data_IF_487555903217
#
_entry.id   IF_487555903217
#
_cell.length_a   1.000
_cell.length_b   1.000
_cell.length_c   1.000
_cell.angle_alpha   90.00
_cell.angle_beta   90.00
_cell.angle_gamma   90.00
#
_symmetry.space_group_name_H-M   'P 1'
#
loop_
_entity.id
_entity.type
_entity.pdbx_description
1 polymer ?
#
# COMPACT_ATOMS: atom_id res chain seq x y z
N UNK A 1 -30.77 -25.27 40.32
CA UNK A 1 -31.17 -25.01 39.88
C UNK A 1 -29.62 -25.16 38.49
N UNK A 2 -29.30 -25.60 37.80
CA UNK A 2 -28.27 -25.64 36.66
C UNK A 2 -28.59 -24.53 35.57
N UNK A 3 -27.55 -24.04 35.64
CA UNK A 3 -27.12 -22.23 35.01
C UNK A 3 -27.83 -22.61 33.56
N UNK A 4 -28.35 -21.59 32.91
CA UNK A 4 -29.07 -21.67 31.54
C UNK A 4 -28.20 -21.36 30.46
N UNK A 5 -28.20 -22.82 29.94
CA UNK A 5 -27.04 -23.22 28.73
C UNK A 5 -27.31 -22.14 27.42
N UNK A 6 -26.24 -21.20 27.61
CA UNK A 6 -26.26 -20.06 26.84
C UNK A 6 -25.59 -20.48 25.82
N UNK A 7 -26.19 -20.28 24.23
CA UNK A 7 -24.61 -20.62 22.98
C UNK A 7 -24.22 -19.58 23.06
N UNK A 8 -23.06 -19.79 22.27
CA UNK A 8 -22.49 -18.58 21.99
C UNK A 8 -22.93 -17.34 21.23
N UNK A 9 -23.52 -17.26 20.24
CA UNK A 9 -24.77 -16.64 19.64
C UNK A 9 -26.20 -16.99 19.89
N UNK A 10 -26.58 -15.82 20.58
CA UNK A 10 -27.85 -16.09 20.75
C UNK A 10 -29.04 -15.83 19.45
N UNK A 11 -28.84 -17.17 18.76
CA UNK A 11 -29.96 -17.69 17.70
C UNK A 11 -31.26 -18.54 17.65
N UNK A 12 -32.25 -17.93 17.85
CA UNK A 12 -33.36 -18.77 17.77
C UNK A 12 -33.03 -19.85 16.56
N UNK A 13 -33.15 -21.25 17.21
CA UNK A 13 -33.35 -22.37 16.42
C UNK A 13 -34.62 -22.92 17.00
N UNK A 14 -35.54 -23.77 15.95
CA UNK A 14 -36.42 -24.66 15.85
C UNK A 14 -36.18 -26.03 16.06
N UNK A 15 -34.73 -26.20 17.09
CA UNK A 15 -34.70 -27.69 17.78
C UNK A 15 -34.33 -27.24 19.31
N UNK A 16 -35.30 -28.35 19.61
CA UNK A 16 -35.27 -28.71 20.72
C UNK A 16 -33.58 -28.26 21.66
N UNK A 17 -33.04 -27.57 22.23
CA UNK A 17 -32.05 -27.26 23.29
C UNK A 17 -31.79 -27.92 24.46
N UNK A 18 -32.82 -28.43 24.70
CA UNK A 18 -33.05 -29.58 25.97
C UNK A 18 -32.36 -31.05 26.03
N UNK A 19 -32.65 -31.16 24.97
CA UNK A 19 -32.57 -32.65 24.49
C UNK A 19 -30.68 -33.00 24.70
N UNK A 20 -29.76 -34.30 25.08
CA UNK A 20 -28.62 -34.46 24.81
C UNK A 20 -28.84 -36.18 23.77
N UNK A 21 -27.91 -35.62 22.65
CA UNK A 21 -26.43 -35.05 22.38
C UNK A 21 -26.92 -33.64 21.45
N UNK A 22 -28.06 -33.56 20.96
CA UNK A 22 -28.48 -32.34 20.18
C UNK A 22 -27.56 -30.95 20.75
N UNK A 23 -28.11 -30.63 21.73
CA UNK A 23 -27.27 -29.35 22.34
C UNK A 23 -25.81 -29.41 21.99
N UNK A 24 -25.25 -30.37 22.51
CA UNK A 24 -23.47 -30.11 22.43
C UNK A 24 -23.38 -30.79 21.16
N UNK A 25 -23.70 -31.17 20.32
CA UNK A 25 -23.29 -30.81 18.86
C UNK A 25 -23.36 -29.51 17.87
N UNK A 26 -24.93 -29.31 18.51
CA UNK A 26 -25.20 -27.95 17.99
C UNK A 26 -24.05 -26.49 18.15
N UNK A 27 -23.64 -26.59 19.83
CA UNK A 27 -22.70 -25.65 20.26
C UNK A 27 -21.44 -25.94 19.90
N UNK A 28 -21.11 -27.28 19.47
CA UNK A 28 -19.46 -27.43 18.79
C UNK A 28 -20.00 -26.67 17.53
N UNK A 29 -20.87 -27.32 16.55
CA UNK A 29 -20.60 -26.62 15.48
C UNK A 29 -20.86 -25.31 15.22
N UNK A 30 -21.44 -24.55 15.87
CA UNK A 30 -21.69 -23.39 16.28
C UNK A 30 -20.14 -22.50 16.16
N UNK A 31 -19.51 -22.82 17.86
CA UNK A 31 -18.07 -22.65 18.08
C UNK A 31 -17.53 -22.82 16.72
N UNK A 32 -17.03 -23.82 16.02
CA UNK A 32 -16.58 -23.90 15.07
C UNK A 32 -16.80 -23.28 13.75
N UNK A 33 -18.03 -22.61 13.51
CA UNK A 33 -18.23 -21.91 12.51
C UNK A 33 -17.93 -20.60 12.74
N UNK A 34 -18.42 -19.95 14.11
CA UNK A 34 -17.03 -18.71 14.64
C UNK A 34 -16.13 -19.18 14.23
N UNK A 35 -15.36 -19.92 14.41
CA UNK A 35 -14.20 -19.79 14.44
C UNK A 35 -13.62 -19.97 13.01
N UNK A 36 -13.94 -20.55 12.09
CA UNK A 36 -14.14 -20.12 10.68
C UNK A 36 -13.92 -18.82 10.51
N UNK A 37 -15.20 -18.56 10.82
CA UNK A 37 -15.67 -16.91 9.93
C UNK A 37 -14.85 -16.11 10.52
N UNK A 38 -14.23 -16.35 11.98
CA UNK A 38 -13.27 -15.61 12.70
C UNK A 38 -12.07 -15.70 11.41
N UNK A 39 -11.23 -16.55 11.35
CA UNK A 39 -10.11 -16.84 10.49
C UNK A 39 -10.70 -16.38 9.17
N UNK A 40 -11.50 -16.48 8.94
CA UNK A 40 -11.59 -15.99 7.17
C UNK A 40 -11.56 -15.19 6.92
N UNK A 41 -12.20 -13.79 7.73
CA UNK A 41 -12.28 -12.22 8.27
C UNK A 41 -10.63 -11.76 8.30
N UNK A 42 -10.02 -12.53 9.38
CA UNK A 42 -8.73 -11.96 9.00
C UNK A 42 -7.84 -12.35 8.47
N UNK A 43 -8.16 -13.52 7.65
CA UNK A 43 -7.34 -13.84 6.37
C UNK A 43 -7.47 -13.13 5.11
N UNK A 44 -9.06 -12.36 4.85
CA UNK A 44 -9.32 -10.96 4.15
C UNK A 44 -8.48 -9.69 4.19
N UNK A 45 -8.12 -9.67 5.54
CA UNK A 45 -7.69 -8.37 5.59
C UNK A 45 -6.28 -8.61 5.79
N UNK A 46 -5.50 -9.25 6.18
CA UNK A 46 -4.37 -9.63 5.83
C UNK A 46 -3.91 -9.87 4.20
N UNK A 47 -4.91 -10.30 3.69
CA UNK A 47 -4.56 -10.47 2.16
C UNK A 47 -4.80 -8.85 1.38
N UNK A 48 -5.68 -8.15 1.96
CA UNK A 48 -5.51 -7.11 1.35
C UNK A 48 -4.23 -6.20 1.64
N UNK A 49 -3.98 -5.95 2.96
CA UNK A 49 -2.65 -5.55 3.73
C UNK A 49 -1.63 -5.81 2.59
N UNK A 50 -1.34 -7.15 2.29
CA UNK A 50 -0.23 -7.89 1.79
C UNK A 50 -0.24 -7.44 0.14
N UNK A 51 -1.22 -7.38 -0.54
CA UNK A 51 -1.77 -6.76 -1.79
C UNK A 51 -1.04 -5.58 -1.72
N UNK A 52 -1.73 -4.34 -0.92
CA UNK A 52 -1.29 -3.28 -0.75
C UNK A 52 0.33 -2.73 -0.58
N UNK A 53 0.83 -3.92 0.18
CA UNK A 53 2.01 -3.85 0.34
C UNK A 53 3.13 -4.55 -1.16
N UNK A 54 2.29 -5.37 -1.47
CA UNK A 54 3.11 -5.89 -2.68
C UNK A 54 2.86 -4.29 -3.80
N UNK A 55 2.32 -3.91 -4.08
CA UNK A 55 2.29 -2.70 -4.92
C UNK A 55 3.06 -1.48 -4.36
N UNK A 56 3.35 -1.65 -3.31
CA UNK A 56 4.36 -0.01 -2.84
C UNK A 56 5.51 -0.73 -3.20
N UNK A 57 5.80 -2.00 -2.92
CA UNK A 57 6.91 -1.90 -2.84
C UNK A 57 7.43 -2.29 -4.54
N UNK A 58 6.55 -2.99 -5.43
CA UNK A 58 6.88 -2.54 -7.13
C UNK A 58 7.05 -0.99 -6.93
N UNK A 59 6.23 -0.01 -6.72
CA UNK A 59 6.50 0.99 -6.84
C UNK A 59 8.12 1.52 -6.37
N UNK A 60 8.43 0.82 -5.04
CA UNK A 60 9.98 1.10 -4.79
C UNK A 60 10.75 0.27 -5.93
N UNK A 61 10.68 -0.55 -5.98
CA UNK A 61 11.60 -1.40 -7.43
C UNK A 61 11.75 -0.41 -8.56
N UNK A 62 10.92 0.16 -8.69
CA UNK A 62 10.49 1.21 -9.83
C UNK A 62 11.23 2.55 -9.75
N UNK A 63 11.32 3.20 -8.38
CA UNK A 63 11.79 4.18 -8.05
C UNK A 63 13.27 3.95 -8.06
N UNK A 64 13.84 2.55 -7.72
CA UNK A 64 15.17 2.14 -7.52
C UNK A 64 15.95 2.28 -9.05
N UNK A 65 15.02 1.06 -9.74
CA UNK A 65 15.15 1.00 -11.34
C UNK A 65 15.87 2.31 -11.90
N UNK A 66 14.73 3.24 -12.00
CA UNK A 66 14.56 4.55 -12.30
C UNK A 66 15.97 5.50 -11.96
N UNK A 67 16.69 5.32 -10.41
CA UNK A 67 17.94 6.14 -9.96
C UNK A 67 19.03 5.27 -10.26
N UNK A 68 18.82 3.90 -10.40
CA UNK A 68 20.20 3.28 -10.94
C UNK A 68 20.41 3.76 -12.25
N UNK A 69 19.65 3.76 -13.39
CA UNK A 69 20.07 4.36 -14.57
C UNK A 69 20.58 5.62 -14.68
N UNK A 70 20.35 6.34 -13.35
CA UNK A 70 21.23 7.69 -12.95
C UNK A 70 22.75 7.41 -12.91
N UNK A 71 23.12 6.37 -11.74
CA UNK A 71 23.94 6.00 -11.42
C UNK A 71 24.79 5.37 -12.39
N UNK A 72 24.59 4.84 -13.12
CA UNK A 72 25.14 3.52 -14.37
C UNK A 72 25.93 4.89 -15.34
N UNK A 73 25.26 5.93 -15.50
CA UNK A 73 25.39 6.92 -16.76
C UNK A 73 26.74 8.29 -15.81
N UNK A 74 26.71 7.84 -14.65
CA UNK A 74 27.39 9.07 -13.98
C UNK A 74 28.76 8.53 -13.85
N UNK A 75 28.63 7.39 -13.55
CA UNK A 75 29.97 6.25 -13.97
C UNK A 75 30.13 6.35 -15.96
N UNK A 76 29.76 5.90 -16.58
CA UNK A 76 30.47 6.19 -17.70
C UNK A 76 31.09 7.33 -18.31
N UNK A 77 29.86 8.74 -17.73
CA UNK A 77 30.44 10.17 -17.89
C UNK A 77 31.94 10.40 -17.40
N UNK A 78 31.81 9.75 -16.40
CA UNK A 78 33.36 9.47 -15.56
C UNK A 78 34.70 8.98 -16.16
N UNK A 79 34.47 7.68 -16.81
CA UNK A 79 35.22 7.05 -17.52
C UNK A 79 35.66 7.40 -18.65
N UNK A 80 34.87 8.50 -19.22
CA UNK A 80 34.97 9.18 -20.50
C UNK A 80 35.90 9.63 -20.51
N UNK A 81 35.86 10.65 -19.38
CA UNK A 81 36.64 11.66 -18.91
C UNK A 81 37.93 11.46 -18.55
N UNK A 82 38.24 10.65 -17.98
CA UNK A 82 39.48 10.06 -17.18
C UNK A 82 39.99 9.26 -18.68
N UNK A 83 39.86 8.80 -19.18
CA UNK A 83 40.60 8.33 -20.59
C UNK A 83 40.85 9.34 -21.54
N UNK A 84 40.23 10.97 -21.60
CA UNK A 84 40.33 11.42 -22.35
C UNK A 84 41.65 12.61 -22.11
N UNK A 85 41.73 12.58 -20.46
CA UNK A 85 42.94 12.81 -19.70
C UNK A 85 43.83 12.75 -20.07
N UNK A 86 44.01 11.03 -19.77
CA UNK A 86 45.36 10.80 -20.08
C UNK A 86 46.21 10.43 -21.48
N UNK A 87 45.61 11.13 -22.15
CA UNK A 87 46.01 11.01 -23.52
C UNK A 87 46.51 12.61 -24.16
N UNK A 88 46.46 13.30 -23.31
CA UNK A 88 47.32 14.59 -23.52
C UNK A 88 48.57 14.59 -22.75
N UNK A 89 49.31 14.08 -22.84
CA UNK A 89 50.90 13.45 -23.09
C UNK A 89 51.92 12.49 -23.12
N UNK A 90 52.15 12.98 -24.58
CA UNK A 90 53.49 12.61 -24.99
C UNK A 90 53.65 12.92 -26.75
N UNK A 91 54.40 13.86 -26.98
CA UNK A 91 54.47 14.14 -28.29
C UNK A 91 55.19 13.72 -29.56
N UNK A 92 54.87 14.11 -30.83
CA UNK A 92 55.25 13.44 -32.14
C UNK A 92 55.22 11.95 -33.02
N UNK A 93 54.41 12.09 -33.82
CA UNK A 93 54.75 12.01 -35.24
C UNK A 93 53.35 11.55 -35.93
N UNK A 94 53.65 12.89 -37.24
CA UNK A 94 52.45 12.68 -38.41
C UNK A 94 52.72 11.90 -39.31
N UNK A 95 52.12 10.50 -39.70
CA UNK A 95 51.85 9.93 -40.94
C UNK A 95 50.61 8.42 -40.57
N UNK A 96 50.42 8.32 -39.64
CA UNK A 96 49.38 6.94 -39.61
C UNK A 96 48.40 7.37 -38.76
N UNK A 97 47.90 8.59 -39.18
CA UNK A 97 46.90 9.13 -37.70
C UNK A 97 45.32 9.18 -38.40
N UNK A 98 44.88 8.64 -39.90
CA UNK A 98 43.76 9.04 -40.44
C UNK A 98 42.85 7.99 -40.18
N UNK A 99 43.84 6.71 -40.05
CA UNK A 99 42.69 5.35 -40.33
C UNK A 99 42.86 5.07 -38.72
N UNK A 100 43.45 5.13 -37.39
CA UNK A 100 43.49 5.07 -36.32
C UNK A 100 42.12 6.02 -35.64
N UNK A 101 42.30 7.29 -35.65
CA UNK A 101 41.61 8.22 -35.34
C UNK A 101 40.00 7.90 -35.67
N UNK A 102 39.86 7.68 -37.42
CA UNK A 102 38.81 6.87 -37.54
C UNK A 102 37.93 5.92 -37.35
N UNK A 103 39.45 4.72 -36.68
CA UNK A 103 38.86 3.65 -36.17
C UNK A 103 38.20 4.32 -34.96
N UNK A 104 38.80 4.62 -33.74
CA UNK A 104 38.29 4.99 -32.66
C UNK A 104 37.20 5.86 -32.52
N UNK A 105 36.52 7.06 -33.68
CA UNK A 105 35.63 7.54 -33.92
C UNK A 105 34.54 6.81 -34.35
N UNK A 106 34.35 5.62 -35.05
CA UNK A 106 33.80 4.28 -35.67
C UNK A 106 33.65 3.40 -34.64
N UNK A 107 34.59 2.89 -33.31
CA UNK A 107 34.69 2.28 -32.61
C UNK A 107 33.69 3.03 -31.45
N UNK A 108 33.77 4.36 -30.95
CA UNK A 108 33.38 5.08 -30.27
C UNK A 108 32.11 5.54 -30.13
N UNK A 109 31.22 5.57 -31.61
CA UNK A 109 30.31 6.00 -32.18
C UNK A 109 29.34 4.68 -31.94
N UNK A 110 29.83 3.48 -32.26
CA UNK A 110 28.96 2.01 -31.65
C UNK A 110 29.25 1.64 -30.58
N UNK A 111 30.13 1.77 -30.03
CA UNK A 111 29.40 1.90 -28.58
C UNK A 111 28.79 2.77 -27.58
N UNK A 112 28.69 4.10 -27.85
CA UNK A 112 27.16 4.89 -27.80
C UNK A 112 26.16 4.49 -28.10
N UNK A 113 26.14 4.30 -29.26
CA UNK A 113 24.69 3.92 -29.96
C UNK A 113 24.38 2.67 -28.60
N UNK A 114 25.22 1.61 -28.76
CA UNK A 114 24.94 0.17 -28.12
C UNK A 114 24.43 0.47 -26.74
N UNK A 115 25.17 1.29 -25.97
CA UNK A 115 24.75 2.19 -24.94
C UNK A 115 23.72 2.77 -24.33
N UNK A 116 23.04 3.60 -25.40
CA UNK A 116 21.94 4.34 -26.03
C UNK A 116 20.46 3.48 -26.37
N UNK A 117 20.63 2.36 -26.93
CA UNK A 117 19.88 1.47 -27.06
C UNK A 117 19.07 -0.01 -26.02
N UNK A 118 20.17 0.46 -25.07
CA UNK A 118 20.27 -0.66 -23.79
C UNK A 118 19.28 0.20 -22.53
N UNK A 119 19.94 1.66 -22.55
CA UNK A 119 19.18 2.30 -21.55
C UNK A 119 17.76 2.94 -22.44
N UNK A 120 17.55 2.62 -23.66
CA UNK A 120 15.93 2.42 -24.03
C UNK A 120 15.65 1.43 -23.76
N UNK A 121 15.79 0.38 -23.52
CA UNK A 121 15.19 -0.74 -23.51
C UNK A 121 15.16 -0.95 -21.64
N UNK A 122 15.76 -0.41 -21.26
CA UNK A 122 15.71 -0.43 -19.61
C UNK A 122 14.62 0.50 -19.71
N UNK A 123 14.18 1.69 -19.95
CA UNK A 123 13.05 2.54 -20.21
C UNK A 123 12.02 2.06 -20.30
N UNK A 124 12.04 1.31 -21.88
CA UNK A 124 10.85 0.64 -22.44
C UNK A 124 10.52 -0.61 -21.53
N UNK A 125 11.55 -0.97 -20.82
CA UNK A 125 10.77 -2.28 -19.32
C UNK A 125 10.02 -1.25 -18.42
N UNK A 126 10.86 -0.25 -17.89
CA UNK A 126 10.56 0.29 -16.46
C UNK A 126 9.09 0.98 -16.87
N UNK A 127 8.80 1.59 -18.14
CA UNK A 127 7.36 2.03 -18.75
C UNK A 127 6.13 1.14 -18.79
N UNK A 128 6.72 0.14 -19.46
CA UNK A 128 5.88 -1.45 -19.20
C UNK A 128 5.37 -2.26 -17.59
N UNK A 129 6.56 -2.11 -17.00
CA UNK A 129 6.53 -2.44 -15.72
C UNK A 129 5.38 -1.50 -15.00
N UNK A 130 5.66 -0.13 -14.82
CA UNK A 130 4.74 0.83 -14.51
C UNK A 130 3.06 0.61 -15.13
N UNK A 131 3.09 0.48 -15.87
CA UNK A 131 1.53 0.00 -17.02
C UNK A 131 1.09 -1.43 -16.05
N UNK A 132 2.17 -2.18 -15.81
CA UNK A 132 1.48 -3.47 -15.15
C UNK A 132 1.22 -3.02 -13.44
N UNK A 133 1.85 -2.04 -13.01
CA UNK A 133 1.62 -1.72 -11.45
C UNK A 133 0.13 -0.64 -11.28
N UNK A 134 -0.19 -0.19 -12.65
CA UNK A 134 -1.11 1.27 -12.42
C UNK A 134 -2.17 -0.02 -12.78
N UNK A 135 -2.42 -0.98 -13.73
CA UNK A 135 -3.10 -2.04 -13.63
C UNK A 135 -3.70 -2.43 -12.39
N UNK A 136 -2.51 -3.22 -11.61
CA UNK A 136 -2.88 -3.75 -10.32
C UNK A 136 -3.28 -2.72 -9.22
N UNK A 137 -3.11 -1.94 -9.25
CA UNK A 137 -3.78 -0.92 -8.26
C UNK A 137 -5.06 -0.62 -8.64
N UNK A 138 -5.39 -0.60 -10.02
CA UNK A 138 -7.26 -0.43 -10.53
C UNK A 138 -7.92 -1.27 -10.21
N UNK A 139 -7.18 -2.51 -10.18
CA UNK A 139 -8.23 -3.72 -9.99
C UNK A 139 -8.16 -3.88 -8.24
N UNK A 140 -7.08 -3.72 -7.50
CA UNK A 140 -7.42 -3.81 -6.27
C UNK A 140 -7.99 -2.89 -5.90
N UNK A 141 -8.25 -1.20 -6.14
CA UNK A 141 -9.03 -0.27 -5.86
C UNK A 141 -10.68 -0.60 -5.67
N UNK A 142 -10.77 -1.47 -7.31
CA UNK A 142 -12.13 -2.13 -7.34
C UNK A 142 -12.55 -2.84 -6.25
N UNK A 143 -11.48 -3.62 -5.98
CA UNK A 143 -11.86 -4.97 -5.16
C UNK A 143 -12.10 -4.49 -3.56
N UNK A 144 -11.41 -3.53 -2.90
CA UNK A 144 -11.24 -2.52 -1.84
C UNK A 144 -12.37 -1.88 -1.84
N UNK A 145 -12.75 -1.09 -2.55
CA UNK A 145 -13.89 0.19 -2.66
C UNK A 145 -15.09 -0.36 -1.85
N UNK A 146 -15.59 -1.53 -1.59
CA UNK A 146 -16.44 -2.63 -0.85
C UNK A 146 -16.67 -2.52 0.59
N UNK A 147 -14.58 -3.26 0.62
CA UNK A 147 -14.58 -3.90 1.45
C UNK A 147 -14.04 -2.79 2.52
N UNK A 148 -13.40 -1.74 1.87
CA UNK A 148 -13.16 -0.61 2.91
C UNK A 148 -14.20 -0.02 3.76
N UNK A 149 -15.71 0.23 2.73
CA UNK A 149 -16.72 0.81 3.05
C UNK A 149 -17.15 -0.01 4.48
N UNK A 150 -17.30 -0.76 4.22
CA UNK A 150 -17.35 -2.25 5.43
C UNK A 150 -16.80 -1.98 6.39
N UNK A 151 -15.99 -2.19 6.64
CA UNK A 151 -14.38 -2.27 7.38
C UNK A 151 -14.99 -0.89 7.83
N UNK A 152 -14.87 0.36 7.38
CA UNK A 152 -15.03 1.68 8.40
C UNK A 152 -16.35 1.80 9.10
N UNK A 153 -17.40 1.23 8.57
CA UNK A 153 -18.38 1.10 8.81
C UNK A 153 -18.46 0.15 10.65
N UNK A 154 -17.85 -0.63 10.29
CA UNK A 154 -18.13 -2.05 11.37
C UNK A 154 -17.13 -1.43 12.36
N UNK A 155 -15.92 -0.88 11.78
CA UNK A 155 -15.07 0.16 12.94
C UNK A 155 -15.47 1.12 13.52
N UNK A 156 -16.63 2.07 12.91
CA UNK A 156 -17.03 2.81 13.76
C UNK A 156 -17.97 2.56 15.14
N UNK A 157 -19.02 1.19 14.92
CA UNK A 157 -19.84 0.51 15.09
C UNK A 157 -18.74 0.09 16.23
N UNK A 158 -17.91 -0.86 16.48
CA UNK A 158 -17.22 -1.10 16.79
C UNK A 158 -16.58 -0.10 18.33
N UNK A 159 -15.90 0.73 17.54
CA UNK A 159 -15.42 1.75 18.49
C UNK A 159 -16.43 2.77 19.40
N UNK A 160 -17.62 2.37 18.63
CA UNK A 160 -18.89 3.37 20.11
C UNK A 160 -19.40 2.18 20.50
N UNK A 161 -19.59 0.80 20.37
CA UNK A 161 -20.11 0.16 21.19
C UNK A 161 -18.99 -0.43 21.95
N UNK A 162 -17.74 -0.36 22.09
CA UNK A 162 -16.65 -0.54 23.05
C UNK A 162 -16.29 0.35 24.11
N UNK A 163 -16.85 1.87 23.46
CA UNK A 163 -16.50 2.85 24.59
C UNK A 163 -18.19 3.40 25.34
N UNK A 164 -19.31 2.64 24.81
CA UNK A 164 -19.95 2.48 25.35
C UNK A 164 -20.39 1.74 26.61
N UNK A 165 -20.14 0.40 26.13
CA UNK A 165 -20.26 -0.75 27.34
C UNK A 165 -19.01 -0.57 28.03
N UNK A 166 -17.89 -0.03 28.05
CA UNK A 166 -16.78 0.03 28.91
C UNK A 166 -17.38 1.46 29.81
N UNK A 167 -18.47 2.30 29.19
CA UNK A 167 -18.35 3.39 30.45
C UNK A 167 -19.87 2.98 31.23
N UNK A 168 -21.08 2.31 30.35
CA UNK A 168 -21.98 1.84 30.97
C UNK A 168 -21.41 0.96 32.63
N UNK A 169 -20.31 -0.04 32.39
CA UNK A 169 -19.84 -1.30 32.96
C UNK A 169 -19.20 -0.45 34.58
N UNK A 170 -18.53 0.63 34.13
CA UNK A 170 -17.69 1.91 34.67
C UNK A 170 -18.77 2.40 35.94
N UNK A 171 -19.87 3.20 35.40
CA UNK A 171 -21.03 3.50 35.89
C UNK A 171 -21.84 2.55 36.80
N UNK A 172 -22.27 1.65 36.16
CA UNK A 172 -23.34 -0.14 37.03
C UNK A 172 -22.71 -0.61 37.59
N UNK A 173 -21.70 -1.67 37.56
CA UNK A 173 -21.44 -2.50 38.55
C UNK A 173 -19.87 -2.41 39.05
N UNK A 174 -19.12 -0.93 38.51
CA UNK A 174 -18.11 -1.13 39.04
C UNK A 174 -16.93 -2.24 39.18
N UNK A 175 -17.06 -2.64 38.22
CA UNK A 175 -15.98 -4.05 37.63
C UNK A 175 -15.06 -4.03 37.02
N UNK A 176 -14.03 -3.27 37.86
CA UNK A 176 -12.93 -2.42 36.61
C UNK A 176 -12.29 -3.45 35.73
N UNK A 177 -12.34 -4.97 36.02
CA UNK A 177 -11.75 -6.30 35.36
C UNK A 177 -12.76 -6.37 33.78
N UNK A 178 -13.69 -6.03 33.93
CA UNK A 178 -14.63 -6.55 32.65
C UNK A 178 -14.41 -4.79 31.85
N UNK A 179 -14.70 -3.79 32.39
CA UNK A 179 -14.56 -2.29 31.67
C UNK A 179 -13.43 -2.23 30.88
N UNK A 180 -12.13 -2.95 31.71
CA UNK A 180 -10.61 -3.12 31.51
C UNK A 180 -10.58 -3.54 30.00
N UNK A 181 -11.43 -4.86 29.85
CA UNK A 181 -11.02 -5.72 29.08
C UNK A 181 -11.65 -4.98 27.37
N UNK A 182 -12.89 -4.41 27.71
CA UNK A 182 -13.35 -3.45 26.58
C UNK A 182 -12.44 -2.40 26.00
N UNK A 183 -12.20 -1.40 27.23
CA UNK A 183 -10.84 -0.46 26.81
C UNK A 183 -10.27 -1.06 25.94
N UNK A 184 -9.39 -1.98 26.25
CA UNK A 184 -8.13 -3.00 25.66
C UNK A 184 -8.57 -3.10 24.52
N UNK A 185 -9.53 -3.58 23.76
CA UNK A 185 -10.07 -3.87 22.51
C UNK A 185 -9.98 -2.26 21.40
N UNK A 186 -10.04 -1.20 22.09
CA UNK A 186 -9.85 -0.22 21.42
C UNK A 186 -8.65 -0.03 20.73
N UNK A 187 -7.58 -0.26 21.17
CA UNK A 187 -6.00 0.11 20.27
C UNK A 187 -6.06 -1.26 19.48
N UNK A 188 -7.02 -2.66 19.37
CA UNK A 188 -6.74 -3.18 18.39
C UNK A 188 -6.87 -3.14 17.18
N UNK A 189 -8.67 -2.06 16.89
CA UNK A 189 -9.27 -1.87 16.50
C UNK A 189 -9.30 -0.33 15.65
N UNK A 190 -8.37 0.37 16.19
CA UNK A 190 -7.39 1.23 15.81
C UNK A 190 -6.05 1.09 14.95
N UNK A 191 -5.33 -0.02 15.91
CA UNK A 191 -4.36 -0.44 15.18
C UNK A 191 -4.85 -1.31 13.30
N UNK A 192 -5.63 -1.75 13.63
CA UNK A 192 -6.27 -2.62 12.04
C UNK A 192 -6.76 -1.46 11.15
N UNK A 193 -7.12 -0.12 11.35
CA UNK A 193 -7.49 0.40 9.92
C UNK A 193 -6.22 1.70 10.05
N UNK A 194 -5.29 1.59 11.62
CA UNK A 194 -4.39 2.14 11.17
C UNK A 194 -3.39 1.42 10.12
N UNK A 195 -3.20 0.10 10.04
CA UNK A 195 -2.37 -0.15 9.30
C UNK A 195 -2.79 -0.51 7.50
N UNK A 196 -4.36 -0.31 7.45
CA UNK A 196 -4.68 0.02 5.80
C UNK A 196 -4.12 1.64 5.61
N UNK A 197 -4.64 2.38 6.48
CA UNK A 197 -3.65 3.97 6.37
C UNK A 197 -2.77 3.89 6.30
N UNK A 198 -1.46 3.42 6.83
CA UNK A 198 -0.19 3.31 6.71
C UNK A 198 0.38 3.04 4.77
N UNK A 199 -0.78 1.70 4.66
CA UNK A 199 0.37 1.06 3.35
C UNK A 199 -0.28 1.95 2.49
N UNK A 200 -1.81 2.81 2.40
CA UNK A 200 -2.19 3.68 1.86
C UNK A 200 -1.01 5.08 1.74
N UNK A 201 -0.80 5.52 2.13
CA UNK A 201 -0.04 6.69 2.46
C UNK A 201 1.27 6.43 1.69
N UNK A 202 1.87 4.85 2.02
CA UNK A 202 3.10 4.39 1.40
C UNK A 202 2.73 4.53 0.17
N UNK A 203 1.81 4.19 -0.51
CA UNK A 203 1.55 3.57 -1.97
C UNK A 203 1.46 5.54 -2.48
N UNK A 204 0.87 6.21 -1.85
CA UNK A 204 0.93 7.57 -2.53
C UNK A 204 2.19 8.13 -2.43
N UNK A 205 3.09 7.92 -1.49
CA UNK A 205 4.31 8.48 -0.57
C UNK A 205 5.51 8.05 -2.15
N UNK A 206 5.09 6.53 -2.44
CA UNK A 206 6.24 5.96 -3.06
C UNK A 206 6.07 6.44 -4.48
N UNK A 207 4.58 6.91 -5.19
CA UNK A 207 4.19 6.95 -6.32
C UNK A 207 4.77 8.77 -6.84
N UNK A 208 4.58 9.42 -5.34
CA UNK A 208 5.02 10.79 -5.74
C UNK A 208 6.70 11.13 -6.11
N UNK A 209 7.62 10.17 -5.44
CA UNK A 209 8.99 10.28 -5.24
C UNK A 209 9.53 9.63 -6.82
N UNK A 210 8.52 8.65 -7.75
CA UNK A 210 8.39 8.23 -8.54
C UNK A 210 8.62 9.30 -9.80
N UNK A 211 8.10 10.30 -9.42
CA UNK A 211 8.04 11.79 -10.86
C UNK A 211 9.33 11.99 -10.68
N UNK A 212 9.90 12.12 -9.44
CA UNK A 212 11.40 12.82 -9.22
C UNK A 212 12.95 11.84 -9.25
N UNK A 213 12.52 10.98 -9.23
CA UNK A 213 13.34 9.17 -9.52
C UNK A 213 13.50 9.70 -11.32
N UNK A 214 12.23 9.55 -12.10
CA UNK A 214 12.61 10.24 -13.14
C UNK A 214 12.93 11.41 -13.78
N UNK A 215 12.76 12.36 -13.25
CA UNK A 215 13.57 13.55 -13.42
C UNK A 215 15.10 13.39 -13.48
N UNK A 216 15.34 12.35 -12.83
CA UNK A 216 17.13 12.66 -12.33
C UNK A 216 17.42 11.41 -12.92
N UNK A 217 16.63 11.02 -14.34
CA UNK A 217 17.67 9.64 -14.58
C UNK A 217 18.57 9.99 -15.77
N UNK A 218 18.92 11.43 -16.12
CA UNK A 218 20.34 12.12 -16.66
C UNK A 218 19.59 11.94 -17.94
N UNK A 219 18.25 12.60 -18.60
CA UNK A 219 17.66 12.63 -19.97
C UNK A 219 18.01 13.99 -20.42
N UNK A 220 18.99 14.48 -20.63
CA UNK A 220 19.36 15.98 -20.89
C UNK A 220 20.15 15.27 -22.80
N UNK A 221 20.66 14.52 -22.38
CA UNK A 221 22.18 14.07 -23.29
C UNK A 221 21.21 12.83 -24.15
N UNK A 222 20.12 11.84 -23.64
CA UNK A 222 19.42 11.15 -24.71
C UNK A 222 18.55 11.19 -25.95
N UNK A 223 18.67 10.17 -26.73
CA UNK A 223 18.18 10.56 -27.51
C UNK A 223 16.96 10.59 -27.74
N UNK A 224 16.17 11.61 -28.69
CA UNK A 224 14.48 12.24 -29.13
C UNK A 224 13.63 11.24 -29.05
N UNK A 225 13.90 10.07 -29.15
CA UNK A 225 12.54 8.86 -29.00
C UNK A 225 12.78 8.59 -27.16
N UNK A 226 13.99 8.46 -26.59
CA UNK A 226 13.95 8.08 -25.09
C UNK A 226 13.49 9.57 -24.26
N UNK A 227 13.48 11.21 -24.64
CA UNK A 227 13.32 11.91 -24.23
C UNK A 227 11.35 12.28 -24.31
N UNK A 228 10.75 11.93 -25.55
CA UNK A 228 9.81 11.79 -25.63
C UNK A 228 8.68 10.25 -24.71
N UNK A 229 9.11 9.73 -24.78
CA UNK A 229 8.62 8.16 -24.12
C UNK A 229 8.65 8.59 -22.53
N UNK A 230 9.98 9.09 -21.66
CA UNK A 230 10.33 9.65 -20.34
C UNK A 230 9.37 10.40 -20.64
N UNK A 231 9.06 11.88 -20.93
CA UNK A 231 7.92 12.82 -20.66
C UNK A 231 6.33 12.18 -20.27
N UNK A 232 5.91 11.65 -21.77
CA UNK A 232 4.89 10.57 -21.44
C UNK A 232 4.97 10.14 -20.25
N UNK A 233 5.80 9.26 -19.89
CA UNK A 233 5.67 8.42 -18.37
C UNK A 233 5.81 9.31 -17.11
N UNK A 234 6.70 10.83 -17.23
CA UNK A 234 5.99 11.34 -16.27
C UNK A 234 4.72 11.99 -15.99
N UNK A 235 4.19 12.42 -17.14
CA UNK A 235 2.86 12.66 -16.90
C UNK A 235 2.16 11.95 -16.62
N UNK A 236 2.01 10.30 -16.87
CA UNK A 236 1.28 9.68 -16.03
C UNK A 236 1.45 9.23 -15.09
N UNK A 237 2.52 9.43 -14.28
CA UNK A 237 3.18 9.30 -13.29
C UNK A 237 3.31 10.23 -12.10
N UNK A 238 3.04 11.65 -12.94
CA UNK A 238 2.45 13.21 -12.03
C UNK A 238 0.86 12.72 -11.11
N UNK A 239 0.44 12.19 -11.73
CA UNK A 239 -0.95 12.11 -10.85
C UNK A 239 -0.48 11.16 -9.78
N UNK A 240 -0.74 11.09 -8.39
CA UNK A 240 -0.36 10.29 -7.09
C UNK A 240 -1.32 9.33 -7.32
N UNK A 241 -0.74 8.13 -7.09
CA UNK A 241 -2.05 6.71 -7.14
C UNK A 241 -2.82 6.87 -5.45
N UNK A 242 -3.55 7.80 -6.17
CA UNK A 242 -4.44 7.73 -4.66
C UNK A 242 -5.59 6.81 -4.63
N UNK A 243 -5.34 6.18 -3.55
CA UNK A 243 -6.53 4.75 -3.86
C UNK A 243 -7.90 5.63 -2.86
N UNK A 244 -8.61 5.78 -3.83
CA UNK A 244 -9.98 6.86 -3.50
C UNK A 244 -11.05 5.73 -3.10
N UNK A 245 -11.54 6.01 -2.07
CA UNK A 245 -12.63 4.49 -1.91
C UNK A 245 -14.03 5.84 -1.64
N UNK A 246 -15.21 4.98 -2.06
CA UNK A 246 -16.41 5.43 -2.29
C UNK A 246 -16.91 7.15 -2.80
N UNK A 247 -15.42 7.63 -3.71
CA UNK A 247 -15.82 9.22 -4.23
C UNK A 247 -15.71 10.11 -3.53
N UNK A 248 -15.29 9.50 -1.38
CA UNK A 248 -15.27 10.71 -1.03
C UNK A 248 -14.35 10.86 0.30
N UNK A 249 -13.48 9.41 0.43
CA UNK A 249 -12.75 9.12 1.27
C UNK A 249 -11.55 8.47 0.66
N UNK A 250 -10.02 9.46 0.68
CA UNK A 250 -8.94 9.35 0.53
C UNK A 250 -8.32 8.50 1.94
N UNK A 251 -8.03 7.31 1.24
CA UNK A 251 -7.21 6.75 2.21
C UNK A 251 -6.22 6.66 2.78
N UNK A 252 -6.50 7.93 3.95
CA UNK A 252 -5.43 8.56 4.36
C UNK A 252 -5.39 8.82 6.11
N UNK A 253 -4.42 9.39 7.27
CA UNK A 253 -4.76 9.96 8.05
C UNK A 253 -5.63 10.93 8.61
N UNK A 254 -6.46 11.18 7.32
CA UNK A 254 -8.01 12.31 7.84
C UNK A 254 -8.67 11.00 7.78
N UNK A 255 -8.97 10.10 7.06
CA UNK A 255 -9.92 9.31 7.29
C UNK A 255 -10.21 8.40 8.52
N UNK A 256 -8.74 8.30 9.09
CA UNK A 256 -9.34 7.95 10.17
C UNK A 256 -9.51 8.57 11.66
N UNK A 257 -9.06 9.81 11.45
CA UNK A 257 -10.27 11.02 11.86
C UNK A 257 -11.47 11.31 11.84
N UNK A 258 -11.87 11.29 10.70
CA UNK A 258 -13.06 10.54 10.05
C UNK A 258 -13.97 9.90 11.27
N UNK A 259 -13.00 8.94 11.03
CA UNK A 259 -14.21 7.37 11.44
C UNK A 259 -14.24 7.88 13.16
N UNK A 260 -13.14 8.53 14.05
CA UNK A 260 -12.94 8.57 15.68
C UNK A 260 -14.25 9.64 15.68
N UNK A 261 -14.13 10.71 14.77
CA UNK A 261 -15.45 11.93 15.28
C UNK A 261 -16.45 11.77 14.69
N UNK A 262 -16.67 10.52 13.98
CA UNK A 262 -18.40 9.73 13.76
C UNK A 262 -18.69 9.01 14.90
N UNK A 263 -17.25 8.06 15.31
CA UNK A 263 -17.56 7.39 16.30
C UNK A 263 -17.77 8.08 17.69
N UNK A 264 -17.31 9.67 17.97
CA UNK A 264 -17.85 10.41 19.29
C UNK A 264 -19.32 10.54 18.96
N UNK A 265 -19.66 10.75 17.64
CA UNK A 265 -21.06 11.30 17.30
C UNK A 265 -21.92 11.15 17.60
N UNK A 266 -21.71 9.53 16.92
CA UNK A 266 -22.65 8.53 18.05
C UNK A 266 -22.60 8.26 19.33
N UNK A 267 -21.49 8.31 19.83
CA UNK A 267 -21.75 7.62 21.01
C UNK A 267 -22.33 9.16 21.96
N UNK A 268 -21.95 10.52 21.58
CA UNK A 268 -22.84 11.59 22.36
C UNK A 268 -24.17 11.05 22.56
N UNK A 269 -24.77 10.98 21.14
CA UNK A 269 -26.10 10.61 20.57
C UNK A 269 -26.87 9.48 21.77
N UNK A 270 -25.82 8.20 21.53
CA UNK A 270 -26.03 7.10 22.01
C UNK A 270 -26.21 7.50 23.78
N UNK A 271 -25.05 8.24 24.57
CA UNK A 271 -25.24 8.51 26.22
C UNK A 271 -26.34 9.54 26.25
N UNK A 272 -26.47 10.48 25.18
CA UNK A 272 -27.68 11.34 25.90
C UNK A 272 -28.88 10.61 25.82
N UNK A 273 -29.37 10.03 24.95
CA UNK A 273 -30.23 8.73 24.64
C UNK A 273 -30.81 8.03 25.93
N UNK A 274 -29.71 7.44 26.61
CA UNK A 274 -29.63 6.65 27.92
C UNK A 274 -29.70 7.37 28.91
N UNK A 275 -29.19 8.30 28.92
CA UNK A 275 -29.65 9.54 30.44
C UNK A 275 -30.91 9.94 30.33
N UNK A 276 -31.93 9.85 29.43
CA UNK A 276 -33.61 10.37 29.00
C UNK A 276 -34.08 9.14 29.02
N UNK A 277 -34.04 8.21 28.93
CA UNK A 277 -34.36 6.92 29.63
C UNK A 277 -34.48 6.80 31.38
#
# INVERSE_FOLDING_TARGET
PAAPRQLPVHVWLPADLNRSPTYEALFAAQSFSLMVLSQATVCMDIFFVHLMLLVAAELEVLNENLSAMERGRLQHGRSEYSETTDIHGEDSDRSTFTNTDRRLDVTVGTSQREHDERMYAELVKNVRHHQAVLRSVSLLQKAMDASIFILLFINMANLCGAVFVAAVLLQRDGNITKALKEVMLIPCVLYETGMYCLCGHMIISQSERLVTSAFRCGWPDCDRRFKSSLLIFMMAAIRPLEITVGKMCKLSKQMLLQVLNGSYALLNMLYHFHHTL
#
